data_IF_454360657084
#
_entry.id   IF_454360657084
#
_cell.length_a   1.000
_cell.length_b   1.000
_cell.length_c   1.000
_cell.angle_alpha   90.00
_cell.angle_beta   90.00
_cell.angle_gamma   90.00
#
_symmetry.space_group_name_H-M   'P 1'
#
loop_
_entity.id
_entity.type
_entity.pdbx_description
1 polymer ?
#
# COMPACT_ATOMS: atom_id res chain seq x y z
N UNK A 1 -5.73 12.17 -10.03
CA UNK A 1 -4.47 12.81 -10.40
C UNK A 1 -3.69 11.61 -10.80
N UNK A 2 -2.29 12.54 -10.75
CA UNK A 2 -1.25 11.66 -10.99
C UNK A 2 -0.37 11.08 -10.07
N UNK A 3 -0.15 9.72 -10.10
CA UNK A 3 -0.09 9.09 -9.16
C UNK A 3 1.47 9.20 -8.54
N UNK A 4 1.87 9.01 -7.13
CA UNK A 4 3.64 9.47 -6.78
C UNK A 4 3.66 8.19 -6.24
N UNK A 5 4.05 7.24 -6.72
CA UNK A 5 4.69 5.86 -6.63
C UNK A 5 6.03 6.03 -5.79
N UNK A 6 6.37 5.65 -4.57
CA UNK A 6 7.19 5.60 -3.56
C UNK A 6 8.34 4.19 -3.61
N UNK A 7 9.21 4.44 -3.88
CA UNK A 7 10.49 3.01 -3.75
C UNK A 7 10.12 2.33 -2.75
N UNK A 8 9.59 0.88 -3.16
CA UNK A 8 9.55 0.07 -2.28
C UNK A 8 7.90 -0.31 -2.05
N UNK A 9 6.99 0.86 -2.66
CA UNK A 9 5.57 0.23 -2.37
C UNK A 9 5.10 -0.82 -3.23
N UNK A 10 5.89 -1.12 -4.68
CA UNK A 10 5.66 -1.74 -5.79
C UNK A 10 6.37 -2.86 -5.06
N UNK A 11 6.97 -3.29 -4.10
CA UNK A 11 7.38 -4.87 -3.52
C UNK A 11 6.56 -4.84 -2.30
N UNK A 12 5.86 -4.00 -1.84
CA UNK A 12 5.16 -4.26 -0.83
C UNK A 12 6.00 -4.15 0.55
N UNK A 13 7.36 -3.03 0.76
CA UNK A 13 7.90 -2.85 1.89
C UNK A 13 7.05 -2.05 2.69
N UNK A 14 7.21 -2.15 4.29
CA UNK A 14 6.82 -2.13 5.72
C UNK A 14 7.63 -0.83 6.13
N UNK A 15 6.51 -0.72 7.02
CA UNK A 15 7.83 -0.02 8.32
C UNK A 15 8.99 -0.77 8.78
N UNK A 16 10.07 -0.48 9.32
CA UNK A 16 10.81 -1.21 10.02
C UNK A 16 10.55 -1.03 11.45
N UNK A 17 11.02 -1.67 12.15
CA UNK A 17 10.98 -2.16 13.54
C UNK A 17 12.30 -2.04 14.22
N UNK A 18 13.01 -1.02 14.72
CA UNK A 18 14.38 -1.30 15.26
C UNK A 18 14.44 -1.14 16.83
N UNK A 19 14.64 -2.33 18.06
CA UNK A 19 14.32 -2.58 19.45
C UNK A 19 15.02 -1.33 20.29
N UNK A 20 16.03 -0.19 19.39
CA UNK A 20 16.72 -0.23 20.11
C UNK A 20 16.34 1.74 19.64
N UNK A 21 16.40 2.84 20.82
CA UNK A 21 16.31 4.23 19.90
C UNK A 21 17.76 4.60 18.94
N UNK A 22 18.99 3.80 19.54
CA UNK A 22 20.08 4.02 19.11
C UNK A 22 20.17 3.68 17.20
N UNK A 23 19.03 2.53 16.93
CA UNK A 23 18.95 2.66 16.02
C UNK A 23 18.42 3.52 14.86
N UNK A 24 17.74 4.74 15.28
CA UNK A 24 17.19 5.39 14.38
C UNK A 24 17.78 6.54 14.52
N UNK A 25 17.62 7.42 13.58
CA UNK A 25 18.51 8.53 12.85
C UNK A 25 17.38 9.86 12.93
N UNK A 26 16.25 9.83 13.17
CA UNK A 26 15.47 10.55 12.42
C UNK A 26 15.63 11.70 13.93
N UNK A 27 15.56 12.84 13.90
CA UNK A 27 15.93 13.86 15.25
C UNK A 27 14.76 13.62 15.49
N UNK A 28 13.54 14.35 15.19
CA UNK A 28 12.60 14.27 15.56
C UNK A 28 11.89 12.89 16.84
N UNK A 29 12.11 12.33 16.01
CA UNK A 29 12.02 10.68 17.10
C UNK A 29 12.81 10.51 17.95
N UNK A 30 13.85 10.80 17.78
CA UNK A 30 14.56 10.91 18.85
C UNK A 30 14.25 12.11 20.20
N UNK A 31 14.59 13.13 19.78
CA UNK A 31 14.09 14.19 20.46
C UNK A 31 12.44 14.06 21.14
N UNK A 32 11.70 13.65 20.70
CA UNK A 32 10.25 12.96 21.15
C UNK A 32 10.42 11.78 22.35
N UNK A 33 11.12 10.98 21.93
CA UNK A 33 11.61 10.18 23.30
C UNK A 33 11.93 10.72 24.40
N UNK A 34 12.94 11.64 23.73
CA UNK A 34 13.99 12.30 25.08
C UNK A 34 12.74 13.26 25.74
N UNK A 35 12.15 14.14 25.52
CA UNK A 35 10.84 14.67 25.93
C UNK A 35 10.21 14.04 26.40
N UNK A 36 9.23 13.20 26.13
CA UNK A 36 8.09 12.54 26.32
C UNK A 36 8.66 11.29 27.13
N UNK A 37 9.59 10.33 27.57
CA UNK A 37 10.02 9.50 28.48
C UNK A 37 10.58 10.24 29.41
N UNK A 38 12.05 10.79 28.82
CA UNK A 38 12.79 11.04 29.77
C UNK A 38 12.81 12.09 30.79
N UNK A 39 12.19 13.57 30.41
CA UNK A 39 12.30 14.55 30.48
C UNK A 39 11.09 15.21 31.28
N UNK A 40 9.85 14.14 30.75
CA UNK A 40 8.10 15.00 31.15
C UNK A 40 7.48 13.33 31.87
N UNK A 41 8.43 12.06 31.62
CA UNK A 41 7.73 10.91 32.95
C UNK A 41 6.17 11.02 32.06
N UNK A 42 6.04 11.16 30.80
CA UNK A 42 4.45 11.23 30.04
C UNK A 42 3.62 10.06 29.33
N UNK A 43 4.95 9.11 29.19
CA UNK A 43 4.96 7.73 28.52
C UNK A 43 6.29 6.95 28.75
N UNK A 44 6.09 5.60 28.77
CA UNK A 44 6.86 4.49 29.03
C UNK A 44 7.51 4.75 27.77
N UNK A 45 9.02 4.08 27.73
CA UNK A 45 9.96 4.08 27.02
C UNK A 45 9.74 2.67 26.08
N UNK A 46 8.52 2.03 26.55
CA UNK A 46 8.38 0.44 25.64
C UNK A 46 7.04 1.31 24.17
N UNK A 47 5.87 2.04 24.97
CA UNK A 47 5.04 2.44 24.67
C UNK A 47 5.47 3.37 23.16
N UNK A 48 6.68 4.21 23.74
CA UNK A 48 6.92 5.22 22.21
C UNK A 48 7.86 4.75 21.85
N UNK A 49 8.31 3.85 21.65
CA UNK A 49 9.29 2.81 21.23
C UNK A 49 8.43 2.42 20.03
N UNK A 50 7.19 1.91 20.12
CA UNK A 50 5.87 1.88 18.90
C UNK A 50 5.32 2.63 18.62
N UNK A 51 5.23 3.57 19.13
CA UNK A 51 4.99 5.03 18.30
C UNK A 51 5.78 5.43 17.59
N UNK A 52 7.48 5.60 17.86
CA UNK A 52 8.76 5.97 16.86
C UNK A 52 8.63 4.69 15.57
N UNK A 53 8.45 3.46 15.49
CA UNK A 53 8.31 2.56 14.62
C UNK A 53 7.06 2.47 13.43
N UNK A 54 5.72 3.45 14.08
CA UNK A 54 4.36 3.77 12.75
C UNK A 54 5.18 5.23 12.47
N UNK A 55 6.32 6.22 13.39
CA UNK A 55 5.46 7.61 12.61
C UNK A 55 6.70 7.57 12.26
N UNK A 56 7.88 7.15 12.56
CA UNK A 56 9.23 7.87 12.20
C UNK A 56 9.99 7.92 10.64
N UNK A 57 9.83 8.91 10.38
CA UNK A 57 10.69 9.59 8.95
C UNK A 57 11.40 8.48 8.40
N UNK A 58 12.15 7.94 9.38
CA UNK A 58 13.60 6.68 8.99
C UNK A 58 12.23 5.50 8.36
N UNK A 59 11.13 5.38 8.38
CA UNK A 59 10.74 4.27 7.36
C UNK A 59 10.62 4.45 6.03
N UNK A 60 10.59 5.75 5.85
CA UNK A 60 10.51 6.20 4.18
C UNK A 60 11.68 6.17 3.72
N UNK A 61 13.24 5.92 4.58
CA UNK A 61 14.67 6.06 4.45
C UNK A 61 15.58 4.55 4.04
N UNK A 62 14.77 3.59 4.82
CA UNK A 62 15.39 2.13 4.62
C UNK A 62 15.83 1.77 3.61
N UNK A 63 17.13 1.28 3.17
CA UNK A 63 17.66 0.74 2.11
C UNK A 63 16.69 -0.23 1.35
N UNK A 64 16.37 0.24 -0.11
CA UNK A 64 15.68 -0.76 -0.86
C UNK A 64 16.18 -1.86 -0.94
N UNK A 65 15.25 -2.89 -0.66
CA UNK A 65 15.48 -4.54 -0.80
C UNK A 65 15.54 -4.94 -1.69
N UNK A 66 16.64 -5.58 -2.27
CA UNK A 66 16.73 -5.92 -4.16
C UNK A 66 16.69 -7.46 -3.52
N UNK A 67 17.57 -8.19 -2.86
CA UNK A 67 17.34 -9.39 -3.03
C UNK A 67 17.80 -9.88 -0.99
N UNK A 68 17.67 -11.15 -0.83
CA UNK A 68 17.93 -11.73 0.29
C UNK A 68 19.56 -12.00 0.74
N UNK A 69 20.55 -11.17 0.50
CA UNK A 69 21.42 -11.34 0.63
C UNK A 69 22.05 -10.07 1.73
N UNK A 70 23.13 -10.28 2.02
CA UNK A 70 23.49 -9.34 3.13
C UNK A 70 23.75 -7.54 2.77
N UNK A 71 23.18 -6.88 3.57
CA UNK A 71 22.25 -5.91 3.11
C UNK A 71 21.57 -5.44 2.10
N UNK A 72 20.27 -6.57 2.05
CA UNK A 72 19.62 -6.32 1.25
C UNK A 72 19.69 -6.42 -0.41
N UNK A 73 21.50 -6.85 -0.76
CA UNK A 73 21.78 -6.47 -1.83
C UNK A 73 21.87 -4.97 -2.38
N UNK A 74 21.56 -4.04 -1.30
CA UNK A 74 21.80 -2.31 -1.58
C UNK A 74 23.06 -2.04 -1.49
N UNK A 75 24.01 -2.25 -0.97
CA UNK A 75 25.18 -1.89 -0.70
C UNK A 75 26.14 -3.30 -0.26
N UNK A 76 27.71 -2.99 -0.53
CA UNK A 76 28.69 -4.06 -0.19
C UNK A 76 29.27 -3.72 1.20
N UNK A 77 28.85 -2.67 1.71
CA UNK A 77 29.24 -2.34 3.15
C UNK A 77 28.20 -1.67 4.16
N UNK A 78 28.12 -1.41 5.13
CA UNK A 78 26.89 -1.67 6.10
C UNK A 78 26.06 0.11 6.02
N UNK A 79 25.27 0.19 5.77
CA UNK A 79 24.46 0.94 5.06
C UNK A 79 24.29 2.39 6.19
N UNK A 80 24.15 3.79 5.96
CA UNK A 80 23.33 4.68 7.36
C UNK A 80 22.62 4.53 7.75
N UNK A 81 20.90 4.17 6.76
CA UNK A 81 20.13 3.45 7.80
C UNK A 81 20.36 1.86 7.29
N UNK A 82 20.16 1.56 8.79
CA UNK A 82 19.90 -0.04 8.70
C UNK A 82 18.35 -0.34 7.83
N UNK A 83 18.75 -1.73 7.45
CA UNK A 83 17.83 -2.67 6.21
C UNK A 83 16.55 -2.68 7.00
N UNK A 84 15.44 -2.74 6.88
CA UNK A 84 14.30 -3.65 7.59
C UNK A 84 15.09 -4.97 7.58
N UNK A 85 14.42 -5.48 8.82
CA UNK A 85 14.90 -7.14 8.84
C UNK A 85 13.81 -7.96 8.07
N UNK A 86 12.91 -7.32 7.77
CA UNK A 86 12.70 -8.33 6.63
C UNK A 86 12.49 -8.48 5.52
N UNK A 87 13.67 -8.15 4.72
CA UNK A 87 14.04 -8.02 3.71
C UNK A 87 14.37 -9.72 2.99
N UNK A 88 14.65 -10.26 3.92
CA UNK A 88 14.83 -11.80 3.39
C UNK A 88 13.52 -12.18 2.62
N UNK A 89 12.21 -11.97 2.91
CA UNK A 89 10.70 -12.12 2.90
C UNK A 89 10.55 -11.22 1.85
N UNK A 90 10.61 -9.78 1.61
CA UNK A 90 10.06 -9.08 1.05
C UNK A 90 11.49 -8.09 0.19
N UNK A 91 11.31 -8.63 -1.01
CA UNK A 91 12.36 -7.92 -2.03
C UNK A 91 11.91 -8.34 -3.50
N UNK A 92 13.05 -7.50 -4.35
CA UNK A 92 12.71 -7.33 -5.31
C UNK A 92 13.23 -9.09 -6.59
N UNK A 93 13.96 -9.76 -5.94
CA UNK A 93 13.72 -10.52 -6.29
C UNK A 93 12.88 -11.93 -6.08
N UNK A 94 12.60 -11.95 -5.00
CA UNK A 94 11.18 -12.65 -4.67
C UNK A 94 9.84 -11.87 -5.42
N UNK A 95 9.40 -10.78 -5.42
CA UNK A 95 8.53 -9.74 -5.77
C UNK A 95 8.29 -10.31 -7.51
N UNK A 96 9.79 -10.34 -8.40
CA UNK A 96 10.11 -11.03 -9.60
C UNK A 96 9.87 -12.05 -10.17
N UNK A 97 10.16 -13.27 -8.86
CA UNK A 97 9.50 -14.53 -8.95
C UNK A 97 8.23 -14.82 -9.31
N UNK A 98 7.43 -14.33 -8.30
CA UNK A 98 5.88 -14.24 -8.54
C UNK A 98 5.26 -13.55 -8.77
N UNK A 99 4.53 -14.14 -9.86
CA UNK A 99 3.51 -13.56 -10.95
C UNK A 99 2.23 -12.65 -10.30
N UNK A 100 1.87 -13.33 -9.17
CA UNK A 100 0.98 -12.61 -7.83
C UNK A 100 1.27 -11.58 -7.51
N UNK A 101 2.51 -11.17 -7.24
CA UNK A 101 3.22 -10.09 -6.52
C UNK A 101 2.71 -8.59 -6.84
N UNK A 102 2.54 -8.01 -5.67
CA UNK A 102 2.51 -6.54 -5.74
C UNK A 102 3.12 -5.75 -6.98
N UNK A 103 4.50 -6.18 -7.26
CA UNK A 103 4.91 -6.06 -8.54
C UNK A 103 4.26 -5.83 -9.34
N UNK A 104 3.65 -7.41 -9.62
CA UNK A 104 2.68 -7.33 -10.96
C UNK A 104 1.46 -6.61 -10.94
N UNK A 105 0.73 -6.32 -9.92
CA UNK A 105 -0.30 -5.62 -9.82
C UNK A 105 -0.42 -4.38 -10.05
N UNK A 106 1.23 -3.58 -9.45
CA UNK A 106 1.63 -2.45 -10.19
C UNK A 106 1.38 -2.24 -11.13
N UNK A 107 2.41 -2.60 -11.69
CA UNK A 107 2.27 -2.98 -13.27
C UNK A 107 1.35 -3.50 -14.21
N UNK A 108 0.48 -4.00 -14.03
CA UNK A 108 -0.93 -4.01 -14.38
C UNK A 108 -1.80 -2.70 -14.22
N UNK A 109 -1.78 -1.94 -13.35
CA UNK A 109 -2.13 -0.77 -13.14
C UNK A 109 -1.59 0.35 -13.80
N UNK A 110 -0.15 0.31 -13.73
CA UNK A 110 0.26 1.08 -14.69
C UNK A 110 0.18 1.03 -16.50
N UNK A 111 -0.41 0.05 -17.05
CA UNK A 111 -0.50 -0.29 -18.05
C UNK A 111 -2.03 0.12 -18.40
N UNK A 112 -2.97 0.03 -17.52
CA UNK A 112 -4.09 0.16 -17.60
C UNK A 112 -3.99 1.58 -17.35
N UNK A 113 -3.64 2.51 -17.10
CA UNK A 113 -3.34 4.05 -16.97
C UNK A 113 -2.84 4.35 -18.42
N UNK A 114 -1.86 3.86 -18.84
CA UNK A 114 -1.46 4.51 -20.32
C UNK A 114 -2.46 4.04 -21.56
N UNK A 115 -2.81 3.09 -21.15
CA UNK A 115 -4.17 2.56 -22.22
C UNK A 115 -5.12 2.54 -22.17
N UNK A 116 -5.71 2.97 -21.20
CA UNK A 116 -7.39 3.53 -21.12
C UNK A 116 -7.74 5.04 -20.53
N UNK A 117 -7.46 5.97 -21.66
CA UNK A 117 -7.84 6.99 -21.19
C UNK A 117 -8.79 7.44 -20.48
N UNK A 118 -9.22 6.86 -20.01
CA UNK A 118 -10.75 6.96 -19.38
C UNK A 118 -10.42 7.00 -17.48
N UNK A 119 -9.24 6.63 -17.86
CA UNK A 119 -8.85 6.31 -16.48
C UNK A 119 -8.01 7.71 -15.86
N UNK A 120 -7.48 8.43 -17.25
CA UNK A 120 -7.02 9.81 -16.62
C UNK A 120 -7.89 10.64 -17.29
N UNK A 121 -9.01 10.86 -17.96
CA UNK A 121 -9.76 12.03 -18.45
C UNK A 121 -11.17 11.87 -17.81
N UNK A 122 -11.60 10.71 -17.72
CA UNK A 122 -12.73 10.02 -17.62
C UNK A 122 -13.65 11.03 -16.49
N UNK A 123 -14.60 11.39 -16.24
CA UNK A 123 -15.38 11.91 -15.55
C UNK A 123 -15.78 10.59 -13.92
N UNK A 124 -15.35 11.62 -12.43
CA UNK A 124 -15.13 10.69 -11.66
C UNK A 124 -16.47 11.28 -10.67
N UNK A 125 -16.98 10.18 -10.28
CA UNK A 125 -18.22 9.91 -9.48
C UNK A 125 -18.56 9.08 -8.52
N UNK A 126 -18.35 9.46 -7.24
CA UNK A 126 -19.29 8.41 -6.29
C UNK A 126 -20.19 7.57 -6.69
N UNK A 127 -19.90 5.85 -6.14
CA UNK A 127 -21.50 5.22 -6.40
C UNK A 127 -22.21 5.84 -5.07
N UNK A 128 -23.74 6.28 -5.77
CA UNK A 128 -25.00 6.46 -4.82
C UNK A 128 -24.85 5.99 -3.54
N UNK A 129 -25.00 6.12 -2.94
CA UNK A 129 -24.86 5.36 -1.05
C UNK A 129 -23.48 4.78 -0.55
N UNK A 130 -22.17 5.41 -1.00
CA UNK A 130 -20.95 5.30 -0.60
C UNK A 130 -20.57 6.49 -0.40
N UNK A 131 -21.51 7.62 0.04
CA UNK A 131 -20.73 9.14 0.78
C UNK A 131 -20.49 8.73 2.43
N UNK A 132 -21.04 7.72 2.62
CA UNK A 132 -20.70 7.57 4.28
C UNK A 132 -20.51 6.27 4.33
N UNK A 133 -19.71 5.33 3.60
CA UNK A 133 -19.48 4.00 3.64
C UNK A 133 -18.29 3.86 4.38
N UNK A 134 -17.91 3.58 5.09
CA UNK A 134 -16.25 3.74 6.29
C UNK A 134 -15.46 2.58 5.62
N UNK A 135 -16.38 1.93 5.13
CA UNK A 135 -15.36 0.10 4.83
C UNK A 135 -15.16 0.42 3.30
N UNK A 136 -16.18 0.20 2.46
CA UNK A 136 -16.25 0.20 0.82
C UNK A 136 -15.58 1.97 0.28
N UNK A 137 -15.18 2.18 -0.58
CA UNK A 137 -14.58 3.01 -1.35
C UNK A 137 -15.25 2.20 -2.47
N UNK A 138 -16.35 3.17 -3.38
CA UNK A 138 -16.84 2.45 -4.17
C UNK A 138 -17.04 3.86 -5.44
N UNK A 139 -16.40 4.18 -6.74
CA UNK A 139 -16.74 4.97 -7.51
C UNK A 139 -16.53 4.84 -8.85
N UNK A 140 -17.34 5.33 -9.94
CA UNK A 140 -16.85 5.39 -11.25
C UNK A 140 -16.10 6.39 -12.20
N UNK A 141 -15.41 5.99 -13.21
CA UNK A 141 -14.61 6.84 -13.98
C UNK A 141 -15.90 6.75 -15.44
N UNK A 142 -16.29 7.61 -16.18
CA UNK A 142 -16.70 7.81 -17.03
C UNK A 142 -16.38 8.88 -18.39
N UNK A 143 -16.27 7.88 -19.41
CA UNK A 143 -15.92 9.25 -20.91
C UNK A 143 -17.28 8.70 -21.67
N UNK A 144 -17.60 9.00 -22.80
CA UNK A 144 -18.27 8.70 -23.67
C UNK A 144 -18.48 7.56 -24.43
N UNK A 145 -17.76 6.72 -24.75
CA UNK A 145 -17.82 5.08 -24.68
C UNK A 145 -17.58 4.22 -23.14
N UNK A 146 -16.56 4.61 -22.53
CA UNK A 146 -16.18 3.49 -21.59
C UNK A 146 -16.82 3.86 -20.25
N UNK A 147 -17.06 3.01 -19.13
CA UNK A 147 -17.31 2.93 -17.52
C UNK A 147 -17.07 1.99 -17.03
N UNK A 148 -15.75 2.77 -15.73
CA UNK A 148 -15.00 2.07 -15.10
C UNK A 148 -16.03 2.09 -13.94
N UNK A 149 -15.62 0.84 -13.45
CA UNK A 149 -16.57 0.88 -11.82
C UNK A 149 -15.61 -0.01 -10.95
N UNK A 150 -15.11 1.03 -10.23
CA UNK A 150 -13.78 0.81 -9.23
C UNK A 150 -14.92 0.43 -7.32
N UNK A 151 -14.15 -0.39 -7.41
CA UNK A 151 -14.87 -0.72 -5.77
C UNK A 151 -13.61 -1.32 -4.89
N UNK A 152 -13.31 -0.99 -3.83
CA UNK A 152 -12.06 -1.10 -2.67
C UNK A 152 -12.56 -1.39 -1.20
N UNK A 153 -12.06 -2.41 -1.08
CA UNK A 153 -12.35 -2.59 0.50
C UNK A 153 -11.51 -2.03 1.33
N UNK A 154 -11.07 -1.27 2.35
CA UNK A 154 -10.10 -1.07 3.40
C UNK A 154 -10.14 -1.27 4.40
N UNK A 155 -11.02 -2.32 4.83
CA UNK A 155 -10.57 -3.04 6.32
C UNK A 155 -9.99 -4.79 6.33
N UNK A 156 -10.46 -5.26 6.89
CA UNK A 156 -10.06 -6.82 7.12
C UNK A 156 -10.60 -7.86 7.42
N UNK A 157 -12.16 -6.75 7.40
CA UNK A 157 -13.38 -7.57 7.21
C UNK A 157 -13.89 -8.07 5.90
N UNK A 158 -14.81 -8.99 5.89
CA UNK A 158 -15.56 -9.30 4.85
C UNK A 158 -16.45 -8.87 4.52
N UNK A 159 -17.27 -8.07 3.60
CA UNK A 159 -18.35 -6.94 3.91
C UNK A 159 -19.11 -7.07 2.33
N UNK A 160 -20.38 -6.98 3.16
CA UNK A 160 -21.68 -7.45 1.91
C UNK A 160 -21.80 -6.42 1.67
N UNK A 161 -22.12 -6.06 0.01
CA UNK A 161 -22.49 -4.70 -0.49
C UNK A 161 -22.70 -4.85 -2.03
N UNK A 162 -24.01 -4.55 -2.31
CA UNK A 162 -24.56 -4.89 -4.06
C UNK A 162 -24.25 -3.55 -4.93
N UNK A 163 -23.18 -3.90 -5.73
CA UNK A 163 -22.85 -2.68 -6.88
C UNK A 163 -23.95 -3.49 -8.35
N UNK A 164 -24.30 -2.18 -8.93
CA UNK A 164 -24.75 -3.20 -10.09
C UNK A 164 -23.83 -3.34 -11.30
N UNK A 165 -23.17 -4.30 -11.04
CA UNK A 165 -22.27 -4.90 -12.23
C UNK A 165 -23.24 -4.94 -13.39
N UNK A 166 -23.03 -4.72 -14.19
CA UNK A 166 -23.74 -5.07 -15.58
C UNK A 166 -23.13 -6.73 -16.06
N UNK A 167 -24.12 -7.22 -16.89
CA UNK A 167 -24.42 -8.61 -17.22
C UNK A 167 -22.47 -9.17 -18.11
N UNK A 168 -22.63 -7.86 -19.26
CA UNK A 168 -21.11 -7.92 -19.89
C UNK A 168 -20.16 -7.45 -19.23
N UNK A 169 -20.27 -6.48 -18.19
CA UNK A 169 -19.37 -6.13 -17.65
C UNK A 169 -17.70 -6.92 -17.70
N UNK A 170 -16.68 -6.60 -18.00
CA UNK A 170 -15.59 -6.83 -17.90
C UNK A 170 -14.43 -6.79 -16.81
N UNK A 171 -14.74 -7.85 -15.92
CA UNK A 171 -13.43 -7.73 -14.51
C UNK A 171 -11.68 -7.36 -15.68
N UNK A 172 -11.49 -6.04 -15.19
CA UNK A 172 -9.89 -5.93 -15.71
C UNK A 172 -9.33 -5.93 -14.67
N UNK A 173 -9.10 -5.85 -13.81
CA UNK A 173 -8.03 -6.05 -12.29
C UNK A 173 -8.89 -6.61 -11.11
N UNK A 174 -8.18 -7.57 -10.70
CA UNK A 174 -8.68 -7.57 -9.42
C UNK A 174 -7.42 -8.48 -8.22
N UNK A 175 -7.34 -7.97 -6.76
CA UNK A 175 -6.02 -8.86 -5.85
C UNK A 175 -6.58 -10.21 -5.51
N UNK A 176 -7.83 -10.99 -5.81
CA UNK A 176 -8.06 -12.21 -5.89
C UNK A 176 -8.55 -12.50 -6.81
N UNK A 177 -8.17 -14.08 -7.07
CA UNK A 177 -8.01 -14.64 -8.32
C UNK A 177 -9.41 -15.04 -9.04
N UNK A 178 -10.94 -15.09 -8.03
CA UNK A 178 -11.74 -15.45 -8.19
C UNK A 178 -12.87 -14.46 -7.90
N UNK A 179 -14.05 -13.74 -8.97
CA UNK A 179 -15.22 -12.96 -8.30
C UNK A 179 -16.16 -13.31 -8.33
N UNK A 180 -16.25 -12.50 -6.85
CA UNK A 180 -17.47 -12.83 -5.54
C UNK A 180 -18.53 -11.60 -6.38
N UNK A 181 -19.49 -11.54 -6.99
CA UNK A 181 -20.50 -10.68 -6.88
C UNK A 181 -21.36 -10.26 -5.43
N UNK A 182 -21.41 -9.03 -4.63
CA UNK A 182 -22.11 -9.07 -3.45
C UNK A 182 -21.31 -9.37 -2.09
N UNK A 183 -20.05 -9.68 -2.47
CA UNK A 183 -18.90 -10.35 -1.37
C UNK A 183 -17.84 -9.54 -1.67
N UNK A 184 -17.44 -8.47 -0.93
CA UNK A 184 -16.60 -8.16 -0.83
C UNK A 184 -14.96 -8.40 0.47
N UNK A 185 -14.19 -9.17 0.22
CA UNK A 185 -12.96 -9.54 0.94
C UNK A 185 -11.93 -8.79 1.70
N UNK A 186 -11.31 -9.11 2.84
CA UNK A 186 -10.61 -7.95 3.32
C UNK A 186 -9.46 -8.06 2.38
N UNK A 187 -9.73 -6.26 2.23
CA UNK A 187 -8.72 -5.45 1.27
C UNK A 187 -8.80 -6.05 -0.44
N UNK A 188 -9.66 -6.20 -0.82
CA UNK A 188 -10.09 -6.31 -1.70
C UNK A 188 -10.72 -5.59 -2.51
N UNK A 189 -9.55 -4.92 -3.95
CA UNK A 189 -9.61 -4.26 -5.10
C UNK A 189 -10.11 -4.79 -6.41
N UNK A 190 -11.17 -4.17 -6.41
CA UNK A 190 -11.47 -4.56 -8.35
C UNK A 190 -12.28 -3.62 -8.84
N UNK A 191 -11.81 -3.90 -10.23
CA UNK A 191 -12.33 -2.86 -11.47
C UNK A 191 -12.56 -3.61 -12.57
N UNK A 192 -14.15 -2.84 -12.78
CA UNK A 192 -15.08 -3.47 -13.87
C UNK A 192 -14.92 -2.71 -15.28
N UNK A 193 -14.74 -3.31 -16.21
CA UNK A 193 -15.40 -2.49 -17.85
C UNK A 193 -16.59 -2.46 -18.16
N UNK A 194 -17.37 -1.74 -18.60
CA UNK A 194 -18.55 -1.32 -19.22
C UNK A 194 -18.80 -0.38 -20.04
#
# INVERSE_FOLDING_TARGET
GTPYIYEGEEIGMTNAYFPKLEDYVDLESINAYHQLVDDQHLLDGETMMKYIAIHSRDNARTPMQWDDSEYAGFSDHTPWEKVNPNYKQINVKKALADKNSIFYYYQKLIELRHSMPVITNGRYALVPGNEEDEQIFAYTRQDDDTTLLVILNYTDETVNRHYNVLADAKLLISNYEDDQNGTIRPYEAKVYQY
#
